data_IF_937944493347
#
_entry.id   IF_937944493347
#
_cell.length_a   1.000
_cell.length_b   1.000
_cell.length_c   1.000
_cell.angle_alpha   90.00
_cell.angle_beta   90.00
_cell.angle_gamma   90.00
#
_symmetry.space_group_name_H-M   'P 1'
#
loop_
_entity.id
_entity.type
_entity.pdbx_description
1 polymer ?
#
# COMPACT_ATOMS: atom_id res chain seq x y z
N UNK A 1 25.04 -13.09 -19.14
CA UNK A 1 26.38 -13.70 -20.09
C UNK A 1 27.53 -13.16 -19.88
N UNK A 2 28.53 -14.05 -18.86
CA UNK A 2 29.60 -13.24 -18.04
C UNK A 2 30.61 -13.64 -18.70
N UNK A 3 31.36 -13.56 -19.92
CA UNK A 3 32.06 -14.02 -20.63
C UNK A 3 31.88 -13.44 -22.41
N UNK A 4 31.14 -13.29 -22.78
CA UNK A 4 30.91 -12.61 -23.94
C UNK A 4 29.75 -11.48 -24.19
N UNK A 5 31.02 -10.69 -24.99
CA UNK A 5 30.54 -9.22 -25.54
C UNK A 5 29.26 -9.24 -25.90
N UNK A 6 28.83 -8.00 -25.35
CA UNK A 6 26.94 -7.90 -25.94
C UNK A 6 26.83 -6.64 -25.60
N UNK A 7 25.39 -5.95 -26.47
CA UNK A 7 24.70 -5.07 -26.09
C UNK A 7 23.58 -5.39 -24.70
N UNK A 8 23.35 -4.51 -24.31
CA UNK A 8 22.22 -4.23 -23.34
C UNK A 8 21.72 -2.79 -23.37
N UNK A 9 20.35 -3.08 -24.01
CA UNK A 9 19.67 -2.09 -24.71
C UNK A 9 18.02 -2.00 -23.38
N UNK A 10 17.95 -0.47 -22.86
CA UNK A 10 16.69 -0.57 -21.39
C UNK A 10 15.81 1.07 -21.77
N UNK A 11 15.01 0.94 -21.50
CA UNK A 11 13.97 2.28 -21.84
C UNK A 11 14.39 2.68 -20.28
N UNK A 12 14.72 3.94 -19.99
CA UNK A 12 15.17 4.18 -18.58
C UNK A 12 14.38 5.72 -18.30
N UNK A 13 13.49 5.86 -17.21
CA UNK A 13 12.66 6.94 -17.10
C UNK A 13 13.48 8.05 -15.74
N UNK A 14 14.19 8.85 -17.01
CA UNK A 14 15.52 9.72 -16.45
C UNK A 14 15.05 10.60 -15.29
N UNK A 15 13.66 11.23 -15.29
CA UNK A 15 13.08 12.31 -14.61
C UNK A 15 12.83 11.88 -13.30
N UNK A 16 12.55 10.27 -13.10
CA UNK A 16 11.96 9.51 -11.97
C UNK A 16 13.18 8.80 -11.42
N UNK A 17 14.54 8.58 -12.20
CA UNK A 17 15.60 8.47 -11.48
C UNK A 17 16.03 9.86 -10.87
N UNK A 18 16.54 10.96 -11.34
CA UNK A 18 16.48 12.57 -10.95
C UNK A 18 15.69 12.70 -9.65
N UNK A 19 14.24 12.54 -9.64
CA UNK A 19 13.85 12.57 -8.64
C UNK A 19 13.82 11.61 -7.38
N UNK A 20 13.99 10.52 -7.51
CA UNK A 20 14.44 10.01 -6.55
C UNK A 20 15.85 9.91 -5.74
N UNK A 21 17.17 10.28 -6.55
CA UNK A 21 18.16 10.76 -6.05
C UNK A 21 18.19 12.23 -5.21
N UNK A 22 17.09 12.99 -5.37
CA UNK A 22 16.59 14.08 -4.57
C UNK A 22 15.78 13.70 -3.51
N UNK A 23 15.25 12.66 -3.28
CA UNK A 23 14.49 12.03 -2.46
C UNK A 23 15.57 11.26 -1.32
N UNK A 24 16.91 11.09 -2.05
CA UNK A 24 17.86 10.17 -0.88
C UNK A 24 18.82 11.48 -0.50
N UNK A 25 18.67 11.17 1.23
CA UNK A 25 19.95 12.33 1.96
C UNK A 25 21.33 11.75 2.10
N UNK A 26 21.06 10.44 1.29
CA UNK A 26 22.21 9.66 1.75
C UNK A 26 23.39 9.83 0.23
N UNK A 27 22.56 10.07 -0.91
CA UNK A 27 22.82 10.00 -2.35
C UNK A 27 24.31 11.12 -2.52
N UNK A 28 25.34 10.94 -2.26
CA UNK A 28 26.36 11.71 -2.39
C UNK A 28 26.77 12.02 -4.02
N UNK A 29 27.35 13.39 -4.00
CA UNK A 29 27.50 13.73 -5.33
C UNK A 29 29.24 12.75 -5.27
N UNK A 30 29.24 12.12 -6.65
CA UNK A 30 30.68 12.03 -6.96
C UNK A 30 31.46 12.54 -7.87
N UNK A 31 32.17 12.81 -8.28
CA UNK A 31 33.01 13.47 -9.60
C UNK A 31 32.96 12.05 -10.51
N UNK A 32 32.33 12.97 -11.84
CA UNK A 32 32.37 10.93 -12.72
C UNK A 32 33.84 11.57 -13.61
N UNK A 33 34.31 10.82 -13.71
CA UNK A 33 35.52 10.67 -14.16
C UNK A 33 35.62 9.81 -15.69
N UNK A 34 34.74 9.50 -15.90
CA UNK A 34 34.39 8.65 -17.04
C UNK A 34 34.22 9.87 -18.16
N UNK A 35 34.49 9.43 -19.63
CA UNK A 35 34.35 9.96 -21.09
C UNK A 35 32.62 10.76 -21.21
N UNK A 36 32.43 11.55 -21.07
CA UNK A 36 31.51 12.50 -22.24
C UNK A 36 31.03 12.75 -23.14
N UNK A 37 29.95 12.12 -23.80
CA UNK A 37 29.23 11.83 -25.18
C UNK A 37 28.23 12.79 -24.55
N UNK A 38 28.40 13.87 -25.11
CA UNK A 38 27.05 14.93 -25.78
C UNK A 38 25.95 14.66 -26.70
N UNK A 39 25.10 14.38 -26.40
CA UNK A 39 23.76 14.49 -27.46
C UNK A 39 22.67 14.79 -26.79
N UNK A 40 22.30 15.64 -28.35
CA UNK A 40 20.86 16.28 -27.65
C UNK A 40 19.31 15.71 -28.47
N UNK A 41 18.32 15.15 -27.65
CA UNK A 41 17.42 14.66 -27.55
C UNK A 41 16.00 15.46 -27.84
N UNK A 42 14.99 15.33 -29.06
CA UNK A 42 13.87 16.25 -29.29
C UNK A 42 12.94 15.32 -28.22
N UNK A 43 11.88 16.46 -27.40
CA UNK A 43 10.80 15.96 -26.77
C UNK A 43 9.73 15.73 -27.52
N UNK A 44 9.44 14.65 -27.95
CA UNK A 44 8.47 13.96 -28.77
C UNK A 44 7.34 12.62 -28.34
N UNK A 45 6.48 12.69 -28.90
CA UNK A 45 5.47 11.26 -28.18
C UNK A 45 6.49 10.00 -28.29
N UNK A 46 6.78 9.19 -27.66
CA UNK A 46 7.36 7.90 -27.83
C UNK A 46 6.49 6.94 -27.58
N UNK A 47 6.50 5.98 -27.77
CA UNK A 47 5.88 4.58 -27.10
C UNK A 47 6.42 3.92 -26.45
N UNK A 48 5.93 3.73 -25.21
CA UNK A 48 6.66 3.17 -23.82
C UNK A 48 6.55 1.93 -24.07
N UNK A 49 7.75 0.94 -24.41
CA UNK A 49 7.98 -0.73 -24.72
C UNK A 49 7.77 -1.40 -23.11
N UNK A 50 8.15 -0.99 -22.35
CA UNK A 50 8.61 -1.67 -21.01
C UNK A 50 6.95 -1.71 -20.37
N UNK A 51 6.82 -2.31 -19.96
CA UNK A 51 5.59 -3.04 -18.96
C UNK A 51 5.04 -2.03 -17.68
N UNK A 52 3.97 -1.37 -18.06
CA UNK A 52 4.02 0.04 -16.64
C UNK A 52 2.97 -1.00 -16.25
N UNK A 53 2.69 -1.21 -14.49
CA UNK A 53 1.80 -2.21 -13.96
C UNK A 53 0.52 -0.77 -13.86
N UNK A 54 -0.75 -0.76 -14.31
CA UNK A 54 -2.10 -0.16 -14.31
C UNK A 54 -2.26 -0.31 -12.19
N UNK A 55 -1.58 -0.96 -11.76
CA UNK A 55 -2.19 -1.45 -10.42
C UNK A 55 -1.33 -1.62 -9.67
N UNK A 56 -0.23 -0.97 -9.57
CA UNK A 56 1.34 -1.56 -8.84
C UNK A 56 1.09 -2.06 -7.23
N UNK A 57 0.06 -1.59 -6.38
CA UNK A 57 -0.26 -1.98 -4.93
C UNK A 57 -1.60 -3.13 -5.03
N UNK A 58 -1.58 -3.49 -6.25
CA UNK A 58 -3.09 -5.18 -6.04
C UNK A 58 -2.19 -6.17 -6.67
N UNK A 59 -1.97 -7.20 -6.50
CA UNK A 59 -1.40 -8.07 -7.12
C UNK A 59 -2.46 -8.89 -7.78
N UNK A 60 -1.73 -8.72 -9.36
CA UNK A 60 -2.52 -9.56 -10.18
C UNK A 60 -3.07 -10.81 -9.80
N UNK A 61 -2.51 -11.93 -9.49
CA UNK A 61 -2.37 -13.21 -9.11
C UNK A 61 -3.08 -13.40 -7.89
N UNK A 62 -4.14 -14.37 -7.93
CA UNK A 62 -5.59 -14.28 -6.81
C UNK A 62 -5.08 -14.94 -5.55
N UNK A 63 -3.82 -15.63 -5.46
CA UNK A 63 -3.64 -16.17 -4.31
C UNK A 63 -2.61 -15.08 -3.39
N UNK A 64 -1.78 -14.54 -4.47
CA UNK A 64 -0.70 -13.70 -3.66
C UNK A 64 -2.08 -12.29 -2.70
N UNK A 65 -2.57 -11.91 -3.61
CA UNK A 65 -3.60 -10.75 -3.54
C UNK A 65 -4.37 -11.44 -2.16
N UNK A 66 -4.84 -12.56 -2.00
CA UNK A 66 -5.36 -13.10 -0.85
C UNK A 66 -4.52 -13.11 0.29
N UNK A 67 -3.11 -13.75 -0.35
CA UNK A 67 -2.40 -14.33 1.49
C UNK A 67 -2.17 -12.02 1.30
N UNK A 68 -2.04 -11.66 0.44
CA UNK A 68 -1.60 -9.99 1.29
C UNK A 68 -2.62 -9.09 1.74
N UNK A 69 -3.67 -9.32 1.46
CA UNK A 69 -5.45 -8.84 2.28
C UNK A 69 -5.51 -9.46 3.39
N UNK A 70 -4.60 -11.17 3.75
CA UNK A 70 -5.20 -11.44 4.76
C UNK A 70 -3.71 -11.15 6.19
N UNK A 71 -2.55 -11.14 5.66
CA UNK A 71 -1.61 -10.25 6.23
C UNK A 71 -1.66 -9.03 6.81
N UNK A 72 -2.43 -8.06 6.21
CA UNK A 72 -2.91 -6.56 6.16
C UNK A 72 -3.83 -6.59 7.20
N UNK A 73 -5.01 -7.67 7.08
CA UNK A 73 -6.32 -7.73 8.55
C UNK A 73 -5.04 -8.36 9.56
N UNK A 74 -4.14 -9.32 9.68
CA UNK A 74 -3.30 -9.81 10.76
C UNK A 74 -2.76 -8.46 11.33
N UNK A 75 -2.87 -8.00 10.36
CA UNK A 75 -1.24 -6.59 11.10
C UNK A 75 -2.45 -5.70 12.02
N UNK A 76 -3.37 -5.04 11.17
CA UNK A 76 -4.24 -4.77 11.86
C UNK A 76 -5.21 -4.97 12.96
N UNK A 77 -5.44 -5.87 13.09
CA UNK A 77 -6.01 -6.80 14.38
C UNK A 77 -5.04 -7.07 15.55
N UNK A 78 -3.81 -7.31 14.96
CA UNK A 78 -2.63 -7.58 16.32
C UNK A 78 -2.71 -6.03 16.69
N UNK A 79 -2.50 -4.94 15.88
CA UNK A 79 -2.36 -3.78 16.68
C UNK A 79 -3.37 -3.39 17.45
N UNK A 80 -4.46 -3.30 17.01
CA UNK A 80 -5.95 -3.08 17.57
C UNK A 80 -5.96 -3.99 19.12
N UNK A 81 -5.39 -5.05 19.07
CA UNK A 81 -5.87 -6.23 20.30
C UNK A 81 -4.55 -5.69 21.14
N UNK A 82 -3.30 -5.70 20.63
CA UNK A 82 -2.69 -5.11 21.77
C UNK A 82 -2.90 -3.60 22.54
N UNK A 83 -3.70 -2.93 21.63
CA UNK A 83 -3.88 -1.70 22.54
C UNK A 83 -5.08 -1.99 23.65
N UNK A 84 -5.96 -2.82 23.30
CA UNK A 84 -7.14 -3.26 23.61
C UNK A 84 -6.91 -4.09 25.09
N UNK A 85 -5.75 -5.24 25.08
CA UNK A 85 -5.14 -5.55 25.95
C UNK A 85 -4.42 -5.25 27.20
N UNK A 86 -3.92 -3.35 26.40
CA UNK A 86 -2.42 -2.46 27.56
C UNK A 86 -3.72 -1.96 28.30
N UNK A 87 -4.73 -1.53 27.64
CA UNK A 87 -5.51 -0.91 28.16
C UNK A 87 -6.56 -1.61 29.05
N UNK A 88 -6.80 -2.46 29.35
CA UNK A 88 -7.76 -3.74 29.88
C UNK A 88 -9.23 -3.44 29.24
N UNK A 89 -9.74 -3.09 27.92
CA UNK A 89 -10.77 -2.76 27.71
C UNK A 89 -11.63 -4.23 26.83
N UNK A 90 -12.66 -4.57 27.44
CA UNK A 90 -13.37 -5.37 27.18
C UNK A 90 -14.53 -4.72 25.64
N UNK A 91 -14.36 -3.99 25.65
CA UNK A 91 -15.74 -3.49 24.90
C UNK A 91 -15.12 -2.91 23.70
N UNK A 92 -16.11 -2.33 22.61
CA UNK A 92 -15.54 -1.16 21.74
C UNK A 92 -17.17 -1.04 20.88
N UNK A 93 -16.69 0.31 20.07
CA UNK A 93 -18.01 0.84 19.55
C UNK A 93 -16.98 1.06 18.32
N UNK A 94 -18.26 0.37 16.99
CA UNK A 94 -17.42 1.38 15.68
C UNK A 94 -18.87 2.12 14.85
N UNK A 95 -18.66 3.35 14.50
CA UNK A 95 -19.42 3.78 13.42
C UNK A 95 -19.34 3.34 12.48
N UNK A 96 -20.55 2.55 12.02
CA UNK A 96 -20.70 2.23 10.34
C UNK A 96 -21.75 3.16 9.57
N UNK A 97 -20.87 3.74 8.70
CA UNK A 97 -21.59 4.70 8.07
C UNK A 97 -21.85 3.83 6.64
N UNK A 98 -22.11 2.62 6.25
CA UNK A 98 -22.18 1.92 4.87
C UNK A 98 -20.99 1.88 3.84
N UNK A 99 -20.08 2.44 4.93
CA UNK A 99 -18.59 2.60 3.63
C UNK A 99 -17.76 1.27 3.98
N UNK A 100 -17.25 1.16 2.94
CA UNK A 100 -15.72 0.52 2.96
C UNK A 100 -15.05 0.51 3.99
N UNK A 101 -14.71 1.83 4.58
CA UNK A 101 -13.54 1.92 5.44
C UNK A 101 -14.46 1.32 6.87
N UNK A 102 -15.05 1.97 7.26
CA UNK A 102 -16.06 1.64 8.51
C UNK A 102 -16.35 -0.05 8.42
N UNK A 103 -16.67 -0.64 7.46
CA UNK A 103 -16.81 -2.05 7.15
C UNK A 103 -15.52 -2.40 7.61
N UNK A 104 -14.47 -2.30 7.14
CA UNK A 104 -12.91 -2.71 6.99
C UNK A 104 -12.60 -3.21 8.78
N UNK A 105 -12.76 -1.59 9.64
CA UNK A 105 -12.72 -1.06 10.76
C UNK A 105 -13.47 -2.14 11.58
N UNK A 106 -14.92 -2.30 11.39
CA UNK A 106 -15.63 -3.52 12.03
C UNK A 106 -15.16 -4.86 11.86
N UNK A 107 -14.38 -5.37 11.36
CA UNK A 107 -13.56 -6.59 10.34
C UNK A 107 -12.76 -6.80 11.13
N UNK A 108 -11.83 -5.59 11.39
CA UNK A 108 -10.63 -5.48 11.85
C UNK A 108 -10.91 -5.41 13.60
N UNK A 109 -11.72 -4.71 14.12
CA UNK A 109 -12.28 -4.91 15.69
C UNK A 109 -12.48 -6.69 16.01
N UNK A 110 -13.58 -7.29 15.05
CA UNK A 110 -13.97 -8.59 14.91
C UNK A 110 -13.04 -9.54 15.35
N UNK A 111 -11.69 -9.47 14.59
CA UNK A 111 -10.76 -10.22 14.49
C UNK A 111 -10.16 -9.75 16.05
N UNK A 112 -9.87 -8.39 15.88
CA UNK A 112 -8.77 -8.40 17.40
C UNK A 112 -9.84 -8.50 18.40
N UNK A 113 -11.13 -9.25 18.68
CA UNK A 113 -11.95 -9.44 19.64
C UNK A 113 -11.87 -11.07 19.96
N UNK A 114 -11.37 -11.78 18.96
CA UNK A 114 -11.70 -13.34 18.34
C UNK A 114 -9.85 -13.44 19.10
N UNK A 115 -8.92 -12.90 18.61
CA UNK A 115 -7.35 -13.05 19.13
C UNK A 115 -7.48 -12.55 20.84
N UNK A 116 -8.39 -11.75 21.49
CA UNK A 116 -8.11 -11.93 23.00
C UNK A 116 -9.30 -12.75 23.54
N UNK A 117 -9.71 -13.61 22.97
CA UNK A 117 -10.97 -14.32 23.66
C UNK A 117 -11.91 -13.76 23.96
N UNK A 118 -12.06 -12.22 23.59
CA UNK A 118 -13.76 -11.44 24.04
C UNK A 118 -14.79 -11.97 22.72
N UNK A 119 -15.65 -11.86 23.98
CA UNK A 119 -16.93 -12.13 23.75
C UNK A 119 -17.12 -11.08 22.64
N UNK A 120 -18.10 -11.17 21.45
CA UNK A 120 -18.33 -10.17 20.62
C UNK A 120 -19.58 -9.33 20.20
N UNK A 121 -20.14 -9.84 21.57
CA UNK A 121 -21.69 -9.12 22.24
C UNK A 121 -20.72 -7.65 22.95
N UNK A 122 -19.68 -7.70 23.46
CA UNK A 122 -18.73 -6.36 23.69
C UNK A 122 -18.37 -5.53 22.71
N UNK A 123 -18.64 -6.07 21.55
CA UNK A 123 -18.40 -5.17 19.95
C UNK A 123 -19.98 -4.43 19.51
N UNK A 124 -20.05 -3.06 19.99
CA UNK A 124 -21.05 -2.39 19.13
C UNK A 124 -20.68 -1.67 17.61
N UNK A 125 -21.64 -2.48 17.02
CA UNK A 125 -21.73 -1.26 15.65
C UNK A 125 -22.95 -0.63 15.66
N UNK A 126 -22.64 0.59 15.20
CA UNK A 126 -23.68 1.85 15.33
C UNK A 126 -24.13 2.60 14.45
N UNK A 127 -24.85 2.36 13.65
CA UNK A 127 -25.42 3.43 12.26
C UNK A 127 -25.58 4.82 13.46
N UNK A 128 -25.95 5.94 12.71
CA UNK A 128 -26.69 7.02 12.90
C UNK A 128 -26.80 7.81 11.74
N UNK A 129 -28.32 7.01 11.05
CA UNK A 129 -28.87 7.99 9.89
C UNK A 129 -29.17 9.69 9.99
N UNK A 130 -28.65 10.45 9.00
CA UNK A 130 -29.59 11.94 9.43
C UNK A 130 -29.81 12.21 8.49
N UNK A 131 -30.38 13.42 7.89
CA UNK A 131 -31.18 14.02 7.30
C UNK A 131 -30.36 14.28 5.66
N UNK A 132 -30.23 13.40 4.65
CA UNK A 132 -29.13 12.76 3.64
C UNK A 132 -28.34 11.65 3.32
N UNK A 133 -28.77 10.88 4.64
CA UNK A 133 -28.24 9.39 4.73
C UNK A 133 -29.23 8.82 3.34
N UNK A 134 -29.04 8.11 2.60
CA UNK A 134 -29.38 7.36 1.16
C UNK A 134 -29.54 6.49 1.72
N UNK A 135 -30.59 5.71 1.30
CA UNK A 135 -30.75 4.16 1.00
C UNK A 135 -29.86 3.01 1.05
N UNK A 136 -28.90 3.70 0.61
CA UNK A 136 -27.56 2.93 0.20
C UNK A 136 -26.55 2.89 1.23
N UNK A 137 -26.85 3.66 2.42
CA UNK A 137 -25.66 4.20 3.61
C UNK A 137 -26.10 4.43 4.98
#
# INVERSE_FOLDING_TARGET
RMFHPGLVTAELDLQYLSCERVRMNTFGFRENTHAKVPFVTAVRETPIERFVDPAPFVPSDQAERDLRCEQILSIQANGLAQRLRHIGCKSAVVGVSGGLDSTLALIVAARAFRQLDLPLDGLAAVTMPCFGTTRRT
#
